data_IF_617047471677
#
_entry.id   IF_617047471677
#
_cell.length_a   1.000
_cell.length_b   1.000
_cell.length_c   1.000
_cell.angle_alpha   90.00
_cell.angle_beta   90.00
_cell.angle_gamma   90.00
#
_symmetry.space_group_name_H-M   'P 1'
#
loop_
_entity.id
_entity.type
_entity.pdbx_description
1 polymer ?
#
# COMPACT_ATOMS: atom_id res chain seq x y z
N UNK A 1 -5.32 15.79 41.86
CA UNK A 1 -5.35 14.47 40.84
C UNK A 1 -4.42 13.74 40.13
N UNK A 2 -4.45 12.40 39.82
CA UNK A 2 -3.26 11.63 39.62
C UNK A 2 -4.25 11.94 37.76
N UNK A 3 -3.42 12.38 37.06
CA UNK A 3 -3.72 11.95 35.50
C UNK A 3 -3.66 10.93 34.93
N UNK A 4 -3.81 10.38 34.07
CA UNK A 4 -3.41 9.12 33.05
C UNK A 4 -1.99 9.16 32.64
N UNK A 5 -1.47 10.28 32.24
CA UNK A 5 -0.34 10.77 32.04
C UNK A 5 0.97 11.08 33.00
N UNK A 6 0.81 11.00 34.44
CA UNK A 6 0.96 11.21 35.24
C UNK A 6 1.60 9.58 35.88
N UNK A 7 0.65 8.99 35.81
CA UNK A 7 0.40 8.04 36.05
C UNK A 7 1.29 6.63 35.29
N UNK A 8 1.07 7.16 33.74
CA UNK A 8 2.28 6.80 33.11
C UNK A 8 3.63 6.58 32.95
N UNK A 9 4.18 8.17 33.33
CA UNK A 9 5.33 8.49 33.76
C UNK A 9 6.10 7.84 34.69
N UNK A 10 5.01 7.44 35.87
CA UNK A 10 5.64 6.63 36.92
C UNK A 10 5.40 5.06 37.29
N UNK A 11 4.20 4.41 35.59
CA UNK A 11 4.66 3.38 35.87
C UNK A 11 5.49 2.87 34.77
N UNK A 12 6.51 3.71 33.88
CA UNK A 12 7.76 3.48 33.27
C UNK A 12 8.76 3.25 34.08
N UNK A 13 9.37 3.47 35.25
CA UNK A 13 10.17 3.32 35.54
C UNK A 13 10.10 2.34 36.22
N UNK A 14 8.60 1.74 36.69
CA UNK A 14 8.65 0.60 37.78
C UNK A 14 8.58 -0.84 36.91
N UNK A 15 8.26 -0.64 35.55
CA UNK A 15 7.90 -1.38 35.14
C UNK A 15 9.39 -2.52 34.37
N UNK A 16 9.24 -4.07 34.57
CA UNK A 16 10.40 -4.80 34.56
C UNK A 16 10.90 -4.76 32.82
N UNK A 17 11.78 -4.88 32.13
CA UNK A 17 11.92 -4.45 30.42
C UNK A 17 11.75 -6.48 30.45
N UNK A 18 11.12 -6.93 29.65
CA UNK A 18 11.01 -8.42 29.42
C UNK A 18 11.23 -8.35 27.85
N UNK A 19 12.21 -8.99 27.18
CA UNK A 19 12.34 -9.48 25.75
C UNK A 19 11.29 -10.30 25.24
N UNK A 20 11.46 -10.10 24.32
CA UNK A 20 10.46 -11.70 23.08
C UNK A 20 8.93 -11.27 23.59
N UNK A 21 8.50 -10.75 24.12
CA UNK A 21 6.68 -10.64 24.56
C UNK A 21 6.17 -10.10 23.27
N UNK A 22 6.29 -9.77 22.63
CA UNK A 22 5.67 -8.76 21.17
C UNK A 22 6.36 -10.06 20.03
N UNK A 23 4.77 -10.89 19.37
CA UNK A 23 5.17 -11.78 18.01
C UNK A 23 4.14 -10.71 17.31
N UNK A 24 5.00 -10.71 15.77
CA UNK A 24 4.15 -10.22 14.81
C UNK A 24 4.28 -11.39 14.12
N UNK A 25 2.94 -11.49 13.57
CA UNK A 25 2.37 -12.56 12.66
C UNK A 25 2.52 -12.37 11.10
N UNK A 26 3.34 -12.83 9.95
CA UNK A 26 3.11 -12.21 8.57
C UNK A 26 3.11 -14.11 7.68
N UNK A 27 1.92 -13.64 7.35
CA UNK A 27 1.14 -14.38 6.52
C UNK A 27 0.53 -15.62 7.71
N UNK A 28 1.35 -17.23 7.65
CA UNK A 28 0.65 -17.81 8.89
C UNK A 28 1.77 -18.22 9.92
N UNK A 29 2.73 -17.72 9.49
CA UNK A 29 3.80 -18.01 10.61
C UNK A 29 3.93 -16.74 11.76
N UNK A 30 4.30 -16.89 12.68
CA UNK A 30 4.28 -15.79 13.93
C UNK A 30 5.93 -15.53 14.20
N UNK A 31 6.57 -14.78 14.15
CA UNK A 31 8.03 -14.44 14.70
C UNK A 31 7.86 -13.44 15.79
N UNK A 32 8.61 -14.08 16.76
CA UNK A 32 9.26 -12.95 18.15
C UNK A 32 9.87 -11.95 17.80
N UNK A 33 9.48 -10.71 18.11
CA UNK A 33 10.30 -9.37 17.77
C UNK A 33 11.76 -9.36 19.04
N UNK A 34 12.68 -8.63 18.63
CA UNK A 34 13.57 -8.65 19.19
C UNK A 34 13.92 -7.18 20.18
N UNK A 35 12.33 -7.00 20.15
CA UNK A 35 11.83 -5.88 21.29
C UNK A 35 11.60 -5.82 22.90
N UNK A 36 12.61 -4.98 23.97
CA UNK A 36 12.21 -4.98 25.08
C UNK A 36 11.21 -4.47 25.16
N UNK A 37 10.08 -4.85 25.34
CA UNK A 37 8.79 -4.09 26.24
C UNK A 37 8.58 -4.40 27.75
N UNK A 38 8.23 -2.89 28.36
CA UNK A 38 8.35 -2.81 29.80
C UNK A 38 6.77 -2.80 30.39
N UNK A 39 6.68 -4.49 31.17
CA UNK A 39 5.80 -5.04 30.81
C UNK A 39 4.91 -4.58 32.68
N UNK A 40 4.28 -4.25 33.38
CA UNK A 40 3.63 -4.27 34.60
C UNK A 40 1.92 -4.98 34.41
N UNK A 41 1.77 -5.85 35.07
CA UNK A 41 0.35 -6.73 35.30
C UNK A 41 -0.17 -6.81 37.05
N UNK A 42 -1.03 -6.59 37.08
CA UNK A 42 -1.67 -7.08 38.45
C UNK A 42 -3.04 -7.45 38.43
N UNK A 43 -3.21 -8.58 37.57
CA UNK A 43 -4.48 -9.27 37.05
C UNK A 43 -5.59 -8.62 36.77
N UNK A 44 -5.95 -7.34 36.64
CA UNK A 44 -6.98 -6.51 36.37
C UNK A 44 -6.80 -5.40 34.98
N UNK A 45 -5.50 -4.94 35.51
CA UNK A 45 -4.70 -4.16 34.88
C UNK A 45 -3.62 -4.57 34.37
N UNK A 46 -2.97 -4.22 32.88
CA UNK A 46 -1.97 -4.42 32.07
C UNK A 46 -1.26 -3.12 32.10
N UNK A 47 0.21 -2.68 32.35
CA UNK A 47 1.17 -1.35 31.53
C UNK A 47 1.89 -2.14 30.90
N UNK A 48 2.20 -1.68 29.53
CA UNK A 48 2.85 -1.91 28.76
C UNK A 48 3.02 -0.37 28.23
N UNK A 49 4.51 -0.53 27.82
CA UNK A 49 5.22 0.50 27.38
C UNK A 49 6.89 -0.10 26.35
N UNK A 50 6.47 0.63 25.51
CA UNK A 50 7.28 0.25 24.11
C UNK A 50 8.56 1.35 23.57
N UNK A 51 9.46 1.14 23.39
CA UNK A 51 10.20 2.38 22.59
C UNK A 51 9.44 2.15 21.38
N UNK A 52 10.08 3.77 20.50
CA UNK A 52 9.57 3.86 19.59
C UNK A 52 10.42 3.73 18.50
N UNK A 53 10.63 2.78 18.21
CA UNK A 53 11.56 2.03 16.93
C UNK A 53 10.87 2.36 15.60
N UNK A 54 11.47 2.50 14.74
CA UNK A 54 11.50 2.10 13.12
C UNK A 54 12.65 1.59 12.90
N UNK A 55 12.57 0.13 13.08
CA UNK A 55 13.51 -0.66 12.16
C UNK A 55 13.27 -1.91 11.23
N UNK A 56 14.14 -2.28 10.06
CA UNK A 56 13.71 -3.01 8.99
C UNK A 56 14.56 -4.34 9.70
N UNK A 57 13.20 -5.59 9.13
CA UNK A 57 13.88 -6.88 9.86
C UNK A 57 13.92 -7.60 8.78
N UNK A 58 15.02 -8.58 8.67
CA UNK A 58 14.85 -9.66 7.39
C UNK A 58 14.94 -10.93 8.33
N UNK A 59 13.79 -11.36 7.46
CA UNK A 59 13.19 -12.38 7.76
C UNK A 59 14.03 -13.98 7.51
N UNK A 60 14.69 -14.16 8.21
CA UNK A 60 15.66 -15.29 8.33
C UNK A 60 14.80 -16.78 8.95
N UNK A 61 14.21 -17.73 8.06
CA UNK A 61 13.85 -19.40 8.61
C UNK A 61 12.62 -18.56 9.49
N UNK A 62 13.02 -18.89 10.62
CA UNK A 62 12.55 -19.12 12.15
C UNK A 62 12.42 -18.00 12.75
N UNK A 63 13.40 -16.70 12.46
CA UNK A 63 13.14 -15.63 13.47
C UNK A 63 13.64 -14.34 12.65
N UNK A 64 13.30 -12.98 13.14
CA UNK A 64 13.18 -12.20 12.62
C UNK A 64 15.06 -11.12 13.01
N UNK A 65 15.56 -10.70 12.31
CA UNK A 65 16.97 -10.43 12.37
C UNK A 65 17.03 -8.71 12.09
N UNK A 66 17.38 -8.01 12.67
CA UNK A 66 17.12 -6.46 12.50
C UNK A 66 18.51 -5.96 11.93
N UNK A 67 18.09 -5.61 10.73
CA UNK A 67 19.20 -4.79 9.42
C UNK A 67 19.73 -3.80 10.49
N UNK A 68 21.23 -3.71 10.22
CA UNK A 68 21.96 -2.62 10.92
C UNK A 68 21.98 -1.43 9.41
N UNK A 69 21.80 -0.38 10.52
CA UNK A 69 22.01 1.20 10.06
C UNK A 69 22.29 1.45 8.60
N UNK A 70 23.28 1.05 8.35
CA UNK A 70 24.38 0.96 7.06
C UNK A 70 24.47 -0.44 6.28
N UNK A 71 23.19 -0.92 6.62
CA UNK A 71 23.47 -2.45 5.75
C UNK A 71 22.48 -2.05 4.28
N UNK A 72 23.00 -2.62 3.62
CA UNK A 72 22.16 -2.05 1.94
C UNK A 72 20.56 -2.88 2.24
N UNK A 73 19.85 -1.50 1.75
CA UNK A 73 18.29 -1.95 1.89
C UNK A 73 17.70 -1.78 0.62
N UNK A 74 18.48 -1.72 -0.19
CA UNK A 74 17.48 -1.85 -1.66
C UNK A 74 16.70 -3.25 -2.34
N UNK A 75 16.63 -4.40 -1.68
CA UNK A 75 15.71 -5.25 -1.96
C UNK A 75 14.91 -5.23 -1.20
N UNK A 76 14.46 -4.54 0.39
CA UNK A 76 13.95 -4.38 1.58
C UNK A 76 12.65 -3.06 0.53
N UNK A 77 13.84 -2.09 0.01
CA UNK A 77 12.51 -1.10 -0.01
C UNK A 77 11.86 -1.04 -1.69
N UNK A 78 12.46 -2.29 -2.55
CA UNK A 78 12.14 -2.80 -3.89
C UNK A 78 10.77 -3.59 -3.39
N UNK A 79 11.00 -4.43 -2.34
CA UNK A 79 9.47 -5.31 -2.06
C UNK A 79 8.72 -4.67 -0.86
N UNK A 80 8.88 -3.96 -0.41
CA UNK A 80 7.89 -3.08 0.53
C UNK A 80 7.43 -1.42 -0.04
N UNK A 81 7.72 -1.00 -1.13
CA UNK A 81 7.13 -0.13 -1.62
C UNK A 81 6.18 -0.83 -3.09
N UNK A 82 4.91 -0.29 -3.21
CA UNK A 82 3.79 -0.72 -3.89
C UNK A 82 4.33 0.02 -5.40
N UNK A 83 4.69 -0.89 -6.14
CA UNK A 83 4.50 -0.72 -7.29
C UNK A 83 3.15 0.10 -8.08
N UNK A 84 3.30 1.47 -8.46
CA UNK A 84 2.43 1.97 -9.10
C UNK A 84 2.12 1.37 -10.51
N UNK A 85 0.93 0.45 -10.01
CA UNK A 85 0.40 0.09 -11.42
C UNK A 85 -0.28 0.70 -12.31
N UNK A 86 0.10 1.55 -13.04
CA UNK A 86 0.07 2.39 -14.11
C UNK A 86 -1.27 1.46 -14.68
N UNK A 87 -2.79 1.78 -14.97
CA UNK A 87 -3.84 0.55 -15.49
C UNK A 87 -3.34 0.45 -16.70
N UNK A 88 -3.41 -0.76 -16.74
CA UNK A 88 -3.02 -1.57 -18.59
C UNK A 88 -4.17 -0.69 -19.70
N UNK A 89 -3.50 -0.29 -20.73
CA UNK A 89 -4.23 0.48 -21.60
C UNK A 89 -5.21 -1.41 -22.06
N UNK A 90 -6.04 -1.71 -21.92
CA UNK A 90 -7.35 -2.28 -22.54
C UNK A 90 -7.02 -2.38 -24.28
N UNK A 91 -5.74 -3.06 -24.62
CA UNK A 91 -5.79 -3.16 -26.20
C UNK A 91 -6.94 -3.16 -26.83
N UNK A 92 -6.99 -2.63 -28.29
CA UNK A 92 -8.97 -2.67 -28.69
C UNK A 92 -8.83 -4.23 -29.46
N UNK A 93 -10.27 -4.66 -29.00
CA UNK A 93 -9.74 -5.99 -29.91
C UNK A 93 -10.32 -5.35 -30.73
N UNK A 94 -9.77 -6.46 -31.94
CA UNK A 94 -9.48 -5.83 -32.95
C UNK A 94 -11.45 -6.93 -33.86
N UNK A 95 -12.85 -5.77 -33.98
CA UNK A 95 -13.52 -6.76 -34.58
C UNK A 95 -13.64 -6.41 -36.10
N UNK A 96 -14.14 -7.34 -36.92
CA UNK A 96 -13.92 -7.33 -38.91
C UNK A 96 -15.27 -5.92 -38.78
N UNK A 97 -15.47 -5.23 -39.42
CA UNK A 97 -15.81 -4.27 -39.59
C UNK A 97 -16.86 -5.10 -40.73
N UNK A 98 -18.16 -4.83 -41.00
CA UNK A 98 -18.41 -5.26 -42.72
C UNK A 98 -18.04 -3.94 -43.37
N UNK A 99 -17.87 -4.41 -44.94
CA UNK A 99 -17.67 -3.62 -45.98
C UNK A 99 -18.12 -2.44 -46.13
N UNK A 100 -19.73 -2.49 -46.35
CA UNK A 100 -20.44 -1.16 -46.03
C UNK A 100 -20.30 -0.34 -45.18
N UNK A 101 -19.31 -0.47 -44.03
CA UNK A 101 -19.21 0.88 -42.83
C UNK A 101 -18.11 1.10 -43.12
N UNK A 102 -17.07 0.43 -43.37
CA UNK A 102 -15.73 0.83 -43.62
C UNK A 102 -16.00 2.38 -44.95
N UNK A 103 -16.50 1.90 -45.54
CA UNK A 103 -16.85 3.03 -46.86
C UNK A 103 -17.02 4.13 -46.52
N UNK A 104 -18.18 4.12 -45.65
CA UNK A 104 -19.32 4.83 -44.80
C UNK A 104 -18.14 5.87 -43.76
N UNK A 105 -17.49 4.90 -42.84
CA UNK A 105 -16.43 5.67 -42.31
C UNK A 105 -15.36 6.73 -42.95
N UNK A 106 -14.90 5.87 -43.67
CA UNK A 106 -13.56 6.67 -44.66
C UNK A 106 -14.12 8.54 -44.83
N UNK A 107 -15.38 8.28 -45.26
CA UNK A 107 -16.12 9.95 -45.96
C UNK A 107 -16.12 10.86 -44.44
N UNK A 108 -15.54 10.16 -43.37
CA UNK A 108 -15.76 11.26 -42.28
C UNK A 108 -14.60 12.20 -42.08
N UNK A 109 -14.74 13.74 -42.31
CA UNK A 109 -13.94 14.49 -42.46
C UNK A 109 -12.42 14.41 -41.20
N UNK A 110 -11.38 14.85 -41.68
CA UNK A 110 -10.16 14.71 -40.85
C UNK A 110 -10.45 15.37 -39.61
N UNK A 111 -10.36 15.21 -38.26
CA UNK A 111 -10.14 15.96 -37.12
C UNK A 111 -11.93 16.08 -36.88
N UNK A 112 -12.58 14.88 -36.84
CA UNK A 112 -14.37 14.49 -36.49
C UNK A 112 -13.91 13.21 -36.66
N UNK A 113 -14.88 12.65 -35.45
CA UNK A 113 -15.68 11.15 -35.17
C UNK A 113 -16.44 11.25 -35.10
N UNK A 114 -17.58 9.97 -35.10
CA UNK A 114 -19.14 9.73 -35.16
C UNK A 114 -19.49 9.90 -33.50
N UNK A 115 -20.22 10.12 -33.05
CA UNK A 115 -20.42 10.55 -31.76
C UNK A 115 -22.18 10.33 -31.83
N UNK A 116 -23.26 11.03 -30.89
CA UNK A 116 -23.97 10.55 -30.73
C UNK A 116 -24.70 11.94 -29.59
N UNK A 117 -25.92 12.43 -30.09
CA UNK A 117 -26.38 13.36 -29.48
C UNK A 117 -27.41 13.07 -28.59
N UNK A 118 -27.67 14.08 -27.62
CA UNK A 118 -28.41 14.29 -26.64
C UNK A 118 -29.71 12.97 -26.87
N UNK A 119 -30.34 13.35 -28.32
CA UNK A 119 -31.95 12.90 -28.69
C UNK A 119 -31.07 10.91 -29.08
N UNK A 120 -29.98 11.05 -28.98
CA UNK A 120 -29.31 9.42 -29.42
C UNK A 120 -29.39 9.45 -31.05
N UNK A 121 -29.25 10.69 -31.88
CA UNK A 121 -29.32 10.85 -32.88
C UNK A 121 -27.60 10.68 -33.14
N UNK A 122 -26.93 10.22 -34.13
CA UNK A 122 -25.68 10.20 -34.75
C UNK A 122 -24.91 11.66 -35.49
N UNK A 123 -24.42 12.00 -34.82
CA UNK A 123 -23.71 13.30 -35.22
C UNK A 123 -22.56 13.46 -35.22
N UNK A 124 -21.41 14.56 -36.03
CA UNK A 124 -20.02 14.35 -36.06
C UNK A 124 -19.80 15.43 -35.30
N UNK A 125 -18.80 14.57 -34.06
CA UNK A 125 -18.01 15.32 -32.63
C UNK A 125 -16.72 15.67 -33.11
N UNK A 126 -15.93 16.48 -33.13
CA UNK A 126 -14.46 17.37 -33.18
C UNK A 126 -13.93 16.18 -32.23
N UNK A 127 -12.63 15.75 -32.85
CA UNK A 127 -11.80 15.47 -31.75
C UNK A 127 -10.96 16.14 -31.38
N UNK A 128 -11.12 15.84 -30.02
CA UNK A 128 -10.12 17.04 -29.32
C UNK A 128 -8.81 16.33 -28.99
N UNK A 129 -7.22 16.57 -29.73
CA UNK A 129 -6.16 16.48 -29.51
C UNK A 129 -5.73 17.14 -28.02
N UNK A 130 -5.61 16.40 -27.12
CA UNK A 130 -5.13 16.94 -25.45
C UNK A 130 -3.34 16.63 -25.74
N UNK A 131 -3.03 18.12 -25.90
CA UNK A 131 -1.24 18.32 -25.31
C UNK A 131 -0.81 17.31 -24.22
N UNK A 132 0.12 16.48 -24.57
CA UNK A 132 0.72 15.73 -23.66
C UNK A 132 1.17 16.66 -22.61
#
# INVERSE_FOLDING_TARGET
MKTVQSVKNSLKFKADPKAGVLSVKVGVKKYSLPVEARVLSDGKYVFLSFPASSELYRVDGKGLKGMASNEDASEAHAALTPSRRRGRPRGPRAVSLPAELESALKNIPAGYKLGYGPDGVPRLVRSRRRRK
#
